data_IF_532880217809
#
_entry.id   IF_532880217809
#
_cell.length_a   1.000
_cell.length_b   1.000
_cell.length_c   1.000
_cell.angle_alpha   90.00
_cell.angle_beta   90.00
_cell.angle_gamma   90.00
#
_symmetry.space_group_name_H-M   'P 1'
#
loop_
_entity.id
_entity.type
_entity.pdbx_description
1 polymer ?
#
# COMPACT_ATOMS: atom_id res chain seq x y z
N UNK A 1 8.46 17.32 -39.48
CA UNK A 1 8.27 15.77 -39.12
C UNK A 1 6.62 15.89 -39.32
N UNK A 2 5.98 15.38 -40.21
CA UNK A 2 5.04 15.00 -40.28
C UNK A 2 4.22 14.31 -39.29
N UNK A 3 3.13 15.49 -38.93
CA UNK A 3 1.59 13.97 -38.16
C UNK A 3 1.53 13.01 -38.10
N UNK A 4 2.27 12.15 -37.58
CA UNK A 4 1.83 10.82 -37.66
C UNK A 4 -0.14 10.62 -37.57
N UNK A 5 -0.91 9.51 -38.23
CA UNK A 5 -2.24 10.11 -37.99
C UNK A 5 -2.10 9.31 -36.94
N UNK A 6 -3.96 9.46 -35.95
CA UNK A 6 -4.33 9.08 -34.97
C UNK A 6 -4.86 7.90 -35.02
N UNK A 7 -4.25 6.76 -34.89
CA UNK A 7 -4.98 5.63 -35.05
C UNK A 7 -5.86 5.18 -33.73
N UNK A 8 -6.75 6.25 -32.97
CA UNK A 8 -7.70 5.75 -31.94
C UNK A 8 -8.72 5.32 -32.84
N UNK A 9 -8.85 4.44 -33.28
CA UNK A 9 -10.86 3.52 -33.91
C UNK A 9 -11.25 3.95 -32.42
N UNK A 10 -12.47 3.90 -32.89
CA UNK A 10 -13.76 3.12 -32.13
C UNK A 10 -13.72 1.90 -31.48
N UNK A 11 -13.25 1.06 -31.73
CA UNK A 11 -12.81 -0.22 -30.81
C UNK A 11 -11.85 0.14 -29.71
N UNK A 12 -10.37 0.92 -30.21
CA UNK A 12 -9.28 0.93 -28.75
C UNK A 12 -10.11 1.92 -28.21
N UNK A 13 -11.18 2.87 -28.41
CA UNK A 13 -11.44 3.67 -27.10
C UNK A 13 -12.83 3.45 -26.50
N UNK A 14 -13.23 2.30 -27.02
CA UNK A 14 -14.47 1.25 -26.19
C UNK A 14 -13.61 0.77 -25.08
N UNK A 15 -12.17 -0.42 -25.48
CA UNK A 15 -11.37 -1.02 -24.67
C UNK A 15 -11.04 -0.50 -23.68
N UNK A 16 -10.50 0.93 -23.91
CA UNK A 16 -10.32 1.84 -23.15
C UNK A 16 -11.22 2.41 -21.72
N UNK A 17 -12.34 3.04 -22.75
CA UNK A 17 -14.02 3.53 -21.55
C UNK A 17 -13.80 2.00 -20.99
N UNK A 18 -14.18 0.89 -21.16
CA UNK A 18 -14.51 -0.17 -20.62
C UNK A 18 -13.25 -0.42 -19.15
N UNK A 19 -12.18 -0.26 -19.55
CA UNK A 19 -10.98 -0.70 -18.42
C UNK A 19 -10.92 0.74 -17.35
N UNK A 20 -11.39 1.81 -17.88
CA UNK A 20 -11.29 2.87 -17.19
C UNK A 20 -12.47 3.09 -15.97
N UNK A 21 -13.72 2.21 -16.98
CA UNK A 21 -14.89 2.05 -16.52
C UNK A 21 -15.12 1.12 -14.63
N UNK A 22 -13.69 0.29 -14.65
CA UNK A 22 -13.76 -0.48 -13.72
C UNK A 22 -13.36 0.35 -12.14
N UNK A 23 -13.81 -0.34 -11.33
CA UNK A 23 -13.43 0.61 -10.08
C UNK A 23 -12.29 0.50 -9.38
N UNK A 24 -12.05 1.60 -8.42
CA UNK A 24 -10.60 1.95 -7.85
C UNK A 24 -10.05 0.30 -7.34
N UNK A 25 -9.31 0.45 -6.95
CA UNK A 25 -8.85 -1.10 -6.33
C UNK A 25 -9.17 -0.79 -5.14
N UNK A 26 -9.53 -1.60 -3.95
CA UNK A 26 -9.72 -1.42 -2.77
C UNK A 26 -8.39 -0.81 -2.24
N UNK A 27 -8.67 -0.30 -0.88
CA UNK A 27 -7.54 0.31 -0.10
C UNK A 27 -7.05 -0.71 0.63
N UNK A 28 -5.55 -0.96 0.78
CA UNK A 28 -4.62 -1.85 1.64
C UNK A 28 -5.38 -1.91 2.99
N UNK A 29 -5.93 -3.34 3.53
CA UNK A 29 -6.09 -3.43 5.02
C UNK A 29 -4.72 -2.94 5.98
N UNK A 30 -3.43 -3.02 5.40
CA UNK A 30 -2.42 -2.84 5.95
C UNK A 30 -1.95 -1.89 5.36
N UNK A 31 -0.53 -1.77 6.20
CA UNK A 31 0.51 -0.89 5.75
C UNK A 31 1.19 -1.96 4.26
N UNK A 32 1.35 -1.35 3.09
CA UNK A 32 1.97 -1.89 1.97
C UNK A 32 3.14 -1.81 1.92
N UNK A 33 3.62 -3.26 2.13
CA UNK A 33 5.24 -3.58 2.52
C UNK A 33 6.70 -2.62 1.47
N UNK A 34 6.01 -2.44 0.23
CA UNK A 34 6.78 -1.79 -0.79
C UNK A 34 6.42 -0.74 -0.49
N UNK A 35 5.62 0.68 0.19
CA UNK A 35 5.63 1.70 0.48
C UNK A 35 6.60 2.09 1.64
N UNK A 36 7.28 0.62 2.01
CA UNK A 36 8.21 1.35 3.43
C UNK A 36 9.87 2.07 2.59
N UNK A 37 10.02 1.72 1.18
CA UNK A 37 11.04 2.81 0.53
C UNK A 37 10.91 3.78 0.82
N UNK A 38 9.76 4.69 0.52
CA UNK A 38 9.73 6.03 0.57
C UNK A 38 9.68 6.41 1.95
N UNK A 39 10.30 7.55 1.90
CA UNK A 39 11.03 8.37 2.96
C UNK A 39 10.06 8.95 4.01
N UNK A 40 8.77 9.79 3.39
CA UNK A 40 7.92 10.26 3.81
C UNK A 40 6.80 9.29 4.97
N UNK A 41 6.98 9.13 5.95
CA UNK A 41 6.19 7.97 7.03
C UNK A 41 4.86 8.84 6.87
N UNK A 42 4.63 10.38 6.88
CA UNK A 42 3.45 10.84 6.61
C UNK A 42 2.55 10.63 5.88
N UNK A 43 2.73 9.80 4.43
CA UNK A 43 2.74 9.56 3.20
C UNK A 43 1.92 8.28 3.75
N UNK A 44 2.80 7.10 4.00
CA UNK A 44 2.12 5.69 4.88
C UNK A 44 1.28 6.05 5.55
N UNK A 45 0.90 6.69 6.95
CA UNK A 45 -0.03 6.80 8.03
C UNK A 45 -1.33 7.50 6.59
N UNK A 46 -1.20 8.03 5.23
CA UNK A 46 -2.31 8.47 5.18
C UNK A 46 -2.78 7.33 4.62
N UNK A 47 -2.12 6.65 3.52
CA UNK A 47 -2.77 5.29 3.45
C UNK A 47 -3.30 4.33 3.77
N UNK A 48 -2.42 4.37 5.38
CA UNK A 48 -3.11 3.46 5.71
C UNK A 48 -4.15 3.47 6.88
N UNK A 49 -4.42 4.72 7.16
CA UNK A 49 -6.09 5.31 7.59
C UNK A 49 -6.66 5.72 6.46
N UNK A 50 -6.80 5.35 4.76
CA UNK A 50 -7.68 5.35 3.97
C UNK A 50 -7.91 6.89 3.85
N UNK A 51 -7.00 8.25 3.82
CA UNK A 51 -7.30 9.36 3.97
C UNK A 51 -7.79 10.18 2.69
N UNK A 52 -6.79 9.22 1.98
CA UNK A 52 -6.80 9.94 0.44
C UNK A 52 -7.94 8.76 -0.59
N UNK A 53 -8.01 9.56 -1.73
CA UNK A 53 -8.50 8.70 -2.90
C UNK A 53 -7.95 7.32 -3.29
N UNK A 54 -8.85 5.81 -3.48
CA UNK A 54 -8.01 4.99 -3.46
C UNK A 54 -7.20 4.60 -4.98
N UNK A 55 -6.09 3.73 -4.96
CA UNK A 55 -5.76 4.18 -6.17
C UNK A 55 -6.50 3.31 -7.51
N UNK A 56 -6.70 4.02 -8.55
CA UNK A 56 -7.82 4.13 -10.08
C UNK A 56 -6.48 3.94 -11.00
N UNK A 57 -6.20 2.54 -11.67
CA UNK A 57 -5.09 2.35 -11.99
C UNK A 57 -5.81 2.82 -13.58
N UNK A 58 -5.43 3.14 -14.94
CA UNK A 58 -5.94 4.16 -16.19
C UNK A 58 -5.71 2.50 -16.72
N UNK A 59 -6.60 2.22 -17.86
CA UNK A 59 -6.90 1.24 -18.53
C UNK A 59 -5.26 0.73 -18.92
N UNK A 60 -4.29 1.69 -19.52
CA UNK A 60 -3.07 0.93 -19.75
C UNK A 60 -2.22 0.67 -18.58
N UNK A 61 -2.55 1.03 -17.35
CA UNK A 61 -1.80 0.61 -16.00
C UNK A 61 -2.27 -1.18 -15.41
N UNK A 62 -3.59 -0.83 -16.00
CA UNK A 62 -4.64 -2.23 -15.80
C UNK A 62 -4.08 -3.26 -16.49
N UNK A 63 -4.10 -3.41 -17.87
CA UNK A 63 -3.17 -3.96 -18.88
C UNK A 63 -1.74 -4.45 -18.18
N UNK A 64 -0.90 -3.35 -17.88
CA UNK A 64 0.32 -4.00 -17.70
C UNK A 64 0.34 -4.78 -16.24
N UNK A 65 -0.32 -4.43 -15.63
CA UNK A 65 -0.83 -5.28 -14.26
C UNK A 65 -0.84 -6.60 -14.40
N UNK A 66 -2.22 -6.85 -14.93
CA UNK A 66 -2.88 -8.10 -15.25
C UNK A 66 -1.66 -8.77 -16.37
N UNK A 67 -0.74 -8.19 -17.28
CA UNK A 67 0.50 -8.92 -18.02
C UNK A 67 1.18 -9.09 -17.27
N UNK A 68 2.01 -8.74 -16.23
CA UNK A 68 2.73 -8.67 -15.65
C UNK A 68 2.67 -9.93 -14.70
N UNK A 69 1.26 -10.18 -14.30
CA UNK A 69 1.33 -11.07 -13.40
C UNK A 69 1.14 -12.51 -14.08
N UNK A 70 0.50 -12.62 -15.48
CA UNK A 70 0.09 -13.81 -15.91
C UNK A 70 2.01 -14.31 -16.84
N UNK A 71 2.23 -12.94 -17.32
CA UNK A 71 4.10 -13.50 -16.99
C UNK A 71 5.11 -14.22 -15.77
N UNK A 72 4.55 -13.71 -15.05
CA UNK A 72 5.29 -14.32 -13.64
C UNK A 72 4.76 -15.91 -13.54
N UNK A 73 3.75 -15.84 -13.73
CA UNK A 73 3.32 -17.51 -13.66
C UNK A 73 3.92 -18.18 -14.51
N UNK A 74 4.30 -17.68 -15.59
CA UNK A 74 5.07 -18.51 -17.12
C UNK A 74 6.55 -18.40 -16.50
N UNK A 75 7.05 -17.52 -15.83
CA UNK A 75 8.55 -18.05 -15.65
C UNK A 75 8.55 -18.42 -14.26
N UNK A 76 7.23 -18.88 -13.31
CA UNK A 76 7.50 -19.92 -11.79
C UNK A 76 7.84 -21.07 -13.22
N UNK A 77 6.76 -21.27 -14.61
CA UNK A 77 7.29 -22.68 -15.13
C UNK A 77 8.29 -22.50 -15.69
N UNK A 78 9.04 -21.79 -16.20
CA UNK A 78 10.42 -21.65 -16.63
C UNK A 78 11.64 -22.56 -15.48
N UNK A 79 11.42 -21.99 -14.60
CA UNK A 79 11.90 -22.15 -13.10
C UNK A 79 12.16 -23.45 -12.99
N UNK A 80 10.86 -24.44 -12.97
CA UNK A 80 10.13 -25.19 -12.66
C UNK A 80 10.99 -26.51 -13.91
N UNK A 81 10.83 -26.06 -15.02
CA UNK A 81 11.59 -26.53 -15.91
C UNK A 81 13.05 -26.92 -16.15
N UNK A 82 13.42 -25.54 -15.75
CA UNK A 82 14.82 -25.28 -15.21
C UNK A 82 15.55 -26.62 -14.14
N UNK A 83 14.70 -26.89 -13.33
CA UNK A 83 14.72 -28.18 -12.17
C UNK A 83 14.96 -27.55 -10.81
N UNK A 84 14.32 -25.88 -10.99
CA UNK A 84 14.29 -25.59 -9.46
C UNK A 84 13.30 -25.91 -8.47
N UNK A 85 12.84 -26.13 -7.93
CA UNK A 85 11.63 -26.73 -7.04
C UNK A 85 11.26 -24.85 -6.21
N UNK A 86 9.87 -24.58 -6.80
CA UNK A 86 9.34 -23.74 -6.79
C UNK A 86 7.86 -23.79 -6.00
N UNK A 87 7.61 -23.26 -4.44
CA UNK A 87 6.19 -23.46 -4.19
C UNK A 87 6.34 -21.93 -4.40
N UNK A 88 4.98 -21.75 -4.68
CA UNK A 88 3.83 -20.56 -4.81
C UNK A 88 2.78 -20.45 -3.76
N UNK A 89 2.77 -21.40 -2.82
CA UNK A 89 1.57 -21.41 -1.90
C UNK A 89 2.42 -22.05 -1.01
N UNK A 90 1.90 -21.43 0.20
CA UNK A 90 2.41 -22.04 1.92
C UNK A 90 1.64 -23.61 1.69
N UNK A 91 1.99 -24.42 2.07
CA UNK A 91 1.52 -25.87 2.11
C UNK A 91 0.62 -26.16 3.52
N UNK A 92 0.68 -24.87 4.45
CA UNK A 92 -0.21 -25.68 5.38
C UNK A 92 -1.67 -24.69 5.33
N UNK A 93 -1.41 -23.82 4.80
CA UNK A 93 -2.34 -22.87 4.61
C UNK A 93 -3.44 -22.91 2.70
N UNK A 94 -2.40 -23.28 1.96
CA UNK A 94 -2.85 -23.59 0.63
C UNK A 94 -3.09 -21.90 -0.23
N UNK A 95 -3.11 -20.78 0.76
CA UNK A 95 -3.07 -19.54 0.40
C UNK A 95 -1.65 -19.55 -0.21
N UNK A 96 -1.52 -18.22 -0.74
CA UNK A 96 -0.23 -17.55 -1.52
C UNK A 96 1.06 -16.99 0.08
N UNK A 97 2.17 -17.25 -0.78
CA UNK A 97 2.86 -17.19 0.19
C UNK A 97 2.84 -15.15 0.85
N UNK A 98 2.05 -15.52 2.53
CA UNK A 98 1.97 -13.85 3.04
C UNK A 98 2.76 -14.02 4.09
N UNK A 99 3.04 -12.35 4.56
CA UNK A 99 3.84 -12.54 6.02
C UNK A 99 2.49 -11.59 6.84
N UNK A 100 2.70 -10.96 8.02
CA UNK A 100 2.15 -10.66 8.71
C UNK A 100 3.08 -9.83 9.58
N UNK A 101 3.48 -8.94 9.76
CA UNK A 101 4.72 -8.32 10.76
C UNK A 101 3.89 -6.84 11.37
N UNK A 102 4.63 -6.11 12.44
CA UNK A 102 4.59 -5.39 13.02
C UNK A 102 2.89 -5.48 13.68
N UNK A 103 2.90 -6.24 14.70
CA UNK A 103 1.51 -6.99 15.30
C UNK A 103 0.36 -7.15 13.96
N UNK A 104 0.90 -7.23 12.82
CA UNK A 104 -0.64 -7.67 11.72
C UNK A 104 -0.80 -6.29 10.90
N UNK A 105 -0.16 -5.20 11.50
CA UNK A 105 -0.15 -3.84 10.44
C UNK A 105 0.52 -3.76 9.41
N UNK A 106 1.42 -4.73 8.93
CA UNK A 106 2.35 -4.71 8.01
C UNK A 106 1.94 -6.27 7.27
N UNK A 107 1.47 -6.34 5.85
CA UNK A 107 1.82 -7.30 5.00
C UNK A 107 1.95 -6.99 4.04
N UNK A 108 2.40 -8.24 3.18
CA UNK A 108 2.82 -8.75 1.80
C UNK A 108 2.58 -9.85 2.02
N UNK A 109 3.09 -10.08 0.25
CA UNK A 109 2.87 -11.19 -0.62
C UNK A 109 3.92 -11.46 -1.85
N UNK A 110 4.29 -12.81 -1.63
CA UNK A 110 5.53 -13.20 -2.29
C UNK A 110 5.21 -14.30 -3.63
N UNK A 111 5.88 -14.12 -4.57
CA UNK A 111 5.59 -15.12 -5.64
C UNK A 111 6.07 -16.70 -5.06
N UNK A 112 7.15 -16.76 -4.41
CA UNK A 112 7.00 -17.95 -3.59
C UNK A 112 8.35 -18.23 -2.60
N UNK A 113 8.98 -19.71 -2.70
CA UNK A 113 10.13 -19.90 -2.21
C UNK A 113 10.95 -20.92 -3.18
N UNK A 114 11.90 -20.49 -3.31
CA UNK A 114 12.66 -21.57 -4.46
C UNK A 114 14.08 -22.26 -3.57
N UNK A 115 14.13 -23.61 -4.21
CA UNK A 115 14.90 -24.56 -3.82
C UNK A 115 15.67 -24.96 -4.84
N UNK A 116 16.55 -26.23 -4.80
CA UNK A 116 17.56 -26.57 -6.09
C UNK A 116 17.95 -25.37 -6.90
N UNK A 117 18.17 -23.71 -6.74
CA UNK A 117 18.77 -22.86 -7.08
C UNK A 117 20.48 -23.51 -7.65
N UNK A 118 20.75 -23.00 -9.04
CA UNK A 118 22.06 -23.71 -9.41
C UNK A 118 23.48 -22.89 -8.66
N UNK A 119 23.31 -22.30 -8.03
CA UNK A 119 24.49 -21.43 -7.46
C UNK A 119 24.54 -21.48 -6.03
N UNK A 120 22.99 -22.25 -5.14
CA UNK A 120 22.82 -22.69 -3.85
C UNK A 120 21.97 -23.85 -4.04
N UNK A 121 21.66 -25.09 -4.14
CA UNK A 121 21.18 -26.20 -4.61
C UNK A 121 20.24 -26.17 -3.47
N UNK A 122 21.05 -26.45 -2.25
CA UNK A 122 20.11 -26.61 -0.90
C UNK A 122 19.82 -26.02 -0.05
N UNK A 123 19.85 -24.30 -0.49
CA UNK A 123 19.36 -23.10 0.53
C UNK A 123 18.20 -22.76 -0.21
N UNK A 124 17.06 -22.78 0.46
CA UNK A 124 15.73 -21.91 0.76
C UNK A 124 15.98 -20.62 0.13
N UNK A 125 15.72 -19.80 -0.79
CA UNK A 125 15.24 -18.29 -1.14
C UNK A 125 13.89 -18.17 -0.91
N UNK A 126 13.67 -16.89 -0.86
CA UNK A 126 12.77 -16.20 -1.02
C UNK A 126 12.33 -15.93 -2.56
N UNK A 127 11.58 -16.08 -3.27
CA UNK A 127 11.68 -16.19 -5.05
C UNK A 127 10.29 -15.01 -4.86
N UNK A 128 11.41 -13.64 -5.87
CA UNK A 128 10.15 -12.38 -5.88
C UNK A 128 10.68 -12.23 -7.42
N UNK A 129 9.45 -11.87 -8.37
CA UNK A 129 9.72 -12.54 -10.11
C UNK A 129 9.31 -11.06 -10.11
N UNK A 130 10.16 -9.87 -11.74
CA UNK A 130 10.18 -8.66 -12.16
C UNK A 130 9.84 -9.17 -13.16
N UNK A 131 9.24 -7.76 -13.69
CA UNK A 131 9.02 -7.90 -15.45
C UNK A 131 9.28 -6.57 -15.67
N UNK A 132 10.78 -5.53 -16.11
CA UNK A 132 11.66 -4.90 -16.69
C UNK A 132 11.03 -4.18 -17.44
N UNK A 133 11.00 -2.62 -17.76
CA UNK A 133 11.14 -1.82 -19.10
C UNK A 133 12.07 -1.99 -19.47
N UNK A 134 12.64 -2.00 -20.69
CA UNK A 134 14.30 -1.92 -21.17
C UNK A 134 14.95 -0.60 -19.97
N UNK A 135 14.37 0.48 -19.67
CA UNK A 135 14.85 1.21 -18.84
C UNK A 135 15.28 0.71 -17.27
N UNK A 136 14.26 0.35 -16.99
CA UNK A 136 14.49 -0.50 -15.47
C UNK A 136 15.32 -1.47 -15.91
N UNK A 137 15.38 -2.57 -16.86
CA UNK A 137 15.97 -4.14 -16.71
C UNK A 137 17.66 -3.13 -16.42
N UNK A 138 18.04 -2.16 -17.72
CA UNK A 138 19.02 -1.15 -17.73
C UNK A 138 19.70 -0.66 -16.27
N UNK A 139 19.18 -0.22 -15.75
CA UNK A 139 19.23 0.37 -14.50
C UNK A 139 19.26 -0.74 -13.13
N UNK A 140 18.79 -2.09 -13.50
CA UNK A 140 18.54 -3.00 -12.74
C UNK A 140 20.01 -4.10 -12.66
N UNK A 141 20.45 -4.24 -13.62
CA UNK A 141 21.87 -4.88 -14.57
C UNK A 141 23.17 -4.31 -13.72
N UNK A 142 22.75 -2.53 -13.85
CA UNK A 142 24.09 -2.04 -13.52
C UNK A 142 23.91 -2.06 -12.23
N UNK A 143 23.03 -2.11 -11.39
CA UNK A 143 23.24 -1.42 -9.91
C UNK A 143 22.59 -2.60 -8.95
N UNK A 144 21.77 -3.70 -9.56
CA UNK A 144 21.02 -4.70 -8.79
C UNK A 144 19.81 -4.09 -8.03
N UNK A 145 19.20 -5.19 -7.56
CA UNK A 145 17.66 -4.63 -6.69
C UNK A 145 17.93 -3.72 -6.03
N UNK A 146 18.82 -3.85 -4.83
CA UNK A 146 19.22 -2.72 -3.84
C UNK A 146 18.95 -1.29 -4.12
N UNK A 147 19.98 -0.87 -5.58
CA UNK A 147 19.85 0.47 -5.67
C UNK A 147 18.82 0.47 -6.46
N UNK A 148 18.58 -0.05 -7.54
CA UNK A 148 17.24 -0.07 -8.29
C UNK A 148 16.11 0.01 -7.99
N UNK A 149 15.86 -1.16 -7.60
CA UNK A 149 14.23 -0.56 -6.89
C UNK A 149 14.21 -1.04 -5.22
N UNK A 150 14.89 -0.38 -4.52
CA UNK A 150 14.77 0.02 -2.65
C UNK A 150 13.53 -1.04 -2.05
N UNK A 151 12.52 -0.60 -2.91
CA UNK A 151 11.12 -0.73 -2.17
C UNK A 151 11.13 -2.35 -2.55
N UNK A 152 11.25 -3.32 -3.25
CA UNK A 152 11.35 -4.77 -3.73
C UNK A 152 12.44 -5.45 -3.08
N UNK A 153 13.88 -4.78 -2.87
CA UNK A 153 15.18 -4.91 -1.67
C UNK A 153 14.41 -5.32 -0.05
N UNK A 154 13.56 -3.81 0.24
CA UNK A 154 13.00 -3.64 1.50
C UNK A 154 12.05 -4.94 2.14
N UNK A 155 11.11 -5.08 0.78
CA UNK A 155 10.42 -6.43 0.50
C UNK A 155 10.78 -7.80 1.31
N UNK A 156 12.37 -7.95 0.22
CA UNK A 156 12.35 -9.52 0.24
C UNK A 156 13.13 -9.25 1.43
N UNK A 157 14.07 -8.29 2.05
CA UNK A 157 14.32 -8.66 3.38
C UNK A 157 13.12 -8.33 4.62
N UNK A 158 12.20 -8.09 4.26
CA UNK A 158 11.09 -8.62 5.31
C UNK A 158 11.05 -10.17 5.29
N UNK A 159 10.49 -9.87 4.05
CA UNK A 159 9.81 -11.56 3.72
C UNK A 159 10.94 -12.59 4.09
N UNK A 160 12.64 -12.31 4.03
CA UNK A 160 13.26 -12.95 4.47
C UNK A 160 12.94 -13.20 6.42
N UNK A 161 13.17 -12.18 6.79
CA UNK A 161 12.64 -12.19 7.97
C UNK A 161 11.26 -13.00 8.51
N UNK A 162 10.36 -12.64 7.60
CA UNK A 162 9.16 -12.99 8.20
C UNK A 162 8.88 -14.69 8.15
N UNK A 163 9.89 -15.47 7.44
CA UNK A 163 9.98 -16.73 6.96
C UNK A 163 10.72 -17.55 7.17
N UNK A 164 11.84 -16.69 8.01
CA UNK A 164 13.01 -17.76 8.76
C UNK A 164 13.84 -17.76 7.53
N UNK A 165 13.87 -16.93 6.23
CA UNK A 165 15.22 -17.43 5.48
C UNK A 165 16.47 -16.52 5.48
N UNK A 166 17.72 -17.07 4.57
CA UNK A 166 18.90 -16.20 4.57
C UNK A 166 18.68 -15.83 3.55
N UNK A 167 18.09 -16.15 2.18
CA UNK A 167 18.41 -15.81 0.55
C UNK A 167 17.14 -15.50 0.23
N UNK A 168 17.26 -14.55 -0.79
CA UNK A 168 16.44 -14.51 -1.70
C UNK A 168 16.89 -14.57 -3.39
N UNK A 169 16.16 -14.81 -4.21
CA UNK A 169 16.43 -14.90 -5.40
C UNK A 169 14.95 -13.94 -6.36
N UNK A 170 15.83 -13.29 -6.97
CA UNK A 170 15.27 -12.26 -7.46
C UNK A 170 15.52 -12.64 -9.03
N UNK A 171 13.75 -12.87 -9.45
CA UNK A 171 14.48 -13.13 -10.91
C UNK A 171 13.83 -11.93 -12.05
N UNK A 172 14.18 -12.08 -12.68
CA UNK A 172 14.24 -10.56 -13.96
C UNK A 172 13.88 -10.86 -14.98
N UNK A 173 12.79 -10.08 -15.77
CA UNK A 173 12.82 -10.50 -17.46
C UNK A 173 12.86 -9.12 -18.07
N UNK A 174 13.23 -9.15 -19.16
CA UNK A 174 13.47 -7.85 -19.95
C UNK A 174 11.77 -8.11 -20.23
N UNK A 175 10.83 -6.71 -20.59
CA UNK A 175 9.59 -7.22 -21.59
C UNK A 175 9.68 -7.02 -22.65
N UNK A 176 10.94 -6.15 -23.44
CA UNK A 176 10.72 -5.82 -24.56
C UNK A 176 11.56 -6.86 -25.41
N UNK A 177 13.25 -7.84 -24.83
CA UNK A 177 13.46 -8.87 -25.31
C UNK A 177 13.67 -10.12 -25.12
N UNK A 178 13.14 -10.13 -23.79
CA UNK A 178 12.60 -11.60 -23.24
C UNK A 178 13.80 -11.75 -22.78
N UNK A 179 14.64 -11.27 -22.56
CA UNK A 179 16.00 -11.86 -21.46
C UNK A 179 15.34 -12.44 -19.91
N UNK A 180 16.32 -13.11 -19.73
CA UNK A 180 15.67 -13.48 -18.11
C UNK A 180 17.16 -13.62 -17.22
N UNK A 181 17.18 -12.62 -16.33
CA UNK A 181 18.69 -12.30 -15.30
C UNK A 181 18.01 -12.99 -14.01
N UNK A 182 18.75 -13.23 -13.18
CA UNK A 182 18.70 -13.65 -11.24
C UNK A 182 19.13 -12.91 -10.71
N UNK A 183 19.16 -12.38 -9.78
CA UNK A 183 20.29 -11.90 -8.43
C UNK A 183 19.75 -12.54 -7.16
N UNK A 184 20.61 -13.18 -6.34
CA UNK A 184 20.91 -13.88 -5.18
C UNK A 184 21.26 -12.90 -4.22
N UNK A 185 20.68 -12.11 -2.85
CA UNK A 185 20.95 -11.47 -1.86
C UNK A 185 20.59 -11.72 -0.73
N UNK A 186 20.86 -10.97 0.22
CA UNK A 186 21.83 -12.04 1.67
C UNK A 186 20.64 -11.19 2.53
N UNK A 187 20.17 -11.53 3.40
CA UNK A 187 19.58 -10.61 4.76
C UNK A 187 20.20 -10.21 5.37
N UNK A 188 19.90 -9.27 5.42
CA UNK A 188 20.33 -8.16 6.39
C UNK A 188 19.00 -7.99 7.82
N UNK A 189 19.39 -8.72 9.22
CA UNK A 189 18.73 -8.57 9.91
C UNK A 189 18.13 -6.72 10.20
N UNK A 190 19.65 -6.32 10.44
CA UNK A 190 19.48 -4.92 11.18
C UNK A 190 18.35 -4.12 10.39
N UNK A 191 18.61 -3.63 8.69
CA UNK A 191 17.58 -3.24 7.91
C UNK A 191 16.25 -3.71 8.18
N UNK A 192 16.27 -5.37 8.42
CA UNK A 192 14.65 -5.57 8.44
C UNK A 192 14.24 -5.31 9.44
N UNK A 193 14.43 -5.22 11.03
CA UNK A 193 14.04 -5.21 11.55
C UNK A 193 13.50 -3.44 12.14
N UNK A 194 14.79 -2.77 11.46
CA UNK A 194 14.42 -1.27 11.66
C UNK A 194 13.12 -0.62 10.60
N UNK A 195 12.97 -1.45 9.39
CA UNK A 195 11.65 -1.13 8.60
C UNK A 195 10.46 -1.77 9.65
N UNK A 196 10.89 -3.17 10.40
CA UNK A 196 9.34 -3.59 10.85
C UNK A 196 9.07 -2.59 11.65
N UNK A 197 10.05 -1.94 12.67
CA UNK A 197 9.85 -1.06 13.51
C UNK A 197 8.87 0.14 13.17
N UNK A 198 9.64 0.58 12.19
CA UNK A 198 9.61 1.81 11.83
C UNK A 198 7.60 1.69 11.05
N UNK A 199 7.47 0.20 10.15
CA UNK A 199 6.17 0.02 10.20
C UNK A 199 4.71 -0.01 11.35
N UNK A 200 5.29 -0.48 12.86
CA UNK A 200 4.64 -0.77 14.19
C UNK A 200 4.48 1.07 14.43
N UNK A 201 5.77 1.23 14.50
CA UNK A 201 5.75 2.90 15.07
C UNK A 201 4.65 4.02 14.05
N UNK A 202 4.46 4.04 12.90
CA UNK A 202 3.47 4.42 12.01
C UNK A 202 2.43 3.68 12.28
N UNK A 203 1.84 2.97 12.19
CA UNK A 203 0.49 1.97 12.10
C UNK A 203 0.11 2.05 13.52
N UNK A 204 0.81 2.15 15.16
CA UNK A 204 0.32 2.75 15.78
C UNK A 204 0.02 4.56 16.17
N UNK A 205 0.49 5.71 15.76
CA UNK A 205 0.34 6.78 15.55
C UNK A 205 -1.06 7.47 15.71
N UNK A 206 -1.63 7.99 16.68
CA UNK A 206 -2.34 8.86 16.68
C UNK A 206 -3.26 10.09 15.71
N UNK A 207 -1.97 10.58 15.67
CA UNK A 207 -1.75 11.91 14.76
C UNK A 207 -0.39 11.32 13.56
N UNK A 208 -0.73 12.26 12.53
CA UNK A 208 0.03 12.50 10.82
C UNK A 208 1.36 12.37 11.88
N UNK A 209 2.32 11.55 11.18
CA UNK A 209 4.00 12.13 11.25
C UNK A 209 4.69 13.23 10.44
N UNK A 210 5.43 14.02 11.22
CA UNK A 210 5.72 15.07 10.78
C UNK A 210 5.68 14.75 8.86
N UNK A 211 5.74 16.25 8.49
CA UNK A 211 6.08 16.17 6.78
C UNK A 211 7.25 15.73 6.58
N UNK A 212 7.80 15.44 5.28
CA UNK A 212 8.78 15.25 4.74
C UNK A 212 9.49 16.57 4.20
N UNK A 213 8.16 17.46 4.02
CA UNK A 213 9.06 18.93 3.58
C UNK A 213 7.62 19.21 3.66
N UNK A 214 7.55 20.78 4.08
CA UNK A 214 6.87 21.83 4.21
C UNK A 214 7.03 22.49 2.65
N UNK A 215 7.45 22.34 1.93
CA UNK A 215 7.46 22.96 0.29
C UNK A 215 6.72 21.71 -0.46
N UNK A 216 5.49 22.20 -0.90
CA UNK A 216 4.17 21.07 -1.44
C UNK A 216 5.32 20.50 -2.91
N UNK A 217 5.66 21.71 -3.38
CA UNK A 217 6.53 21.18 -4.85
C UNK A 217 7.77 20.61 -4.88
N UNK A 218 8.31 19.62 -3.27
CA UNK A 218 9.11 19.14 -3.13
C UNK A 218 8.96 17.81 -3.75
N UNK A 219 9.73 16.94 -4.34
CA UNK A 219 9.80 15.87 -5.57
C UNK A 219 8.87 14.68 -4.46
N UNK A 220 8.93 14.56 -3.85
CA UNK A 220 8.10 13.00 -2.93
C UNK A 220 6.75 13.65 -3.02
N UNK A 221 5.99 15.10 -2.89
CA UNK A 221 5.41 15.39 -2.53
C UNK A 221 4.64 15.55 -3.74
N UNK A 222 4.95 15.96 -5.09
CA UNK A 222 4.39 16.51 -6.25
C UNK A 222 3.69 15.05 -6.61
N UNK A 223 4.38 13.97 -6.55
CA UNK A 223 3.15 12.58 -7.02
C UNK A 223 2.61 12.11 -5.40
N UNK A 224 2.61 12.36 -4.56
CA UNK A 224 1.68 11.79 -3.48
C UNK A 224 0.62 12.04 -3.33
N UNK A 225 -0.06 10.36 -3.95
CA UNK A 225 -1.95 10.89 -3.65
C UNK A 225 -2.28 11.38 -2.70
N UNK A 226 -2.19 12.11 -1.37
CA UNK A 226 -2.58 12.45 -0.01
C UNK A 226 -1.99 14.00 -0.73
N UNK A 227 -1.20 14.58 -1.18
CA UNK A 227 -0.74 15.80 -1.57
C UNK A 227 -1.82 16.84 -0.75
N UNK A 228 -3.03 16.86 -1.43
CA UNK A 228 -4.27 17.54 -1.28
C UNK A 228 -4.28 17.23 0.13
N UNK A 229 -4.32 15.99 0.63
CA UNK A 229 -4.61 16.45 2.14
C UNK A 229 -3.82 16.42 3.14
N UNK A 230 -2.64 16.65 2.67
CA UNK A 230 -1.51 16.74 3.69
C UNK A 230 -0.71 18.61 3.33
N UNK A 231 -0.86 18.99 2.34
CA UNK A 231 -0.65 20.62 2.12
C UNK A 231 -1.90 21.55 1.28
N UNK A 232 -3.24 20.88 0.91
CA UNK A 232 -4.49 21.27 -0.14
C UNK A 232 -5.33 21.66 1.42
N UNK A 233 -6.27 21.81 0.44
CA UNK A 233 -7.76 22.54 1.62
C UNK A 233 -8.48 20.78 1.44
N UNK A 234 -7.96 19.83 0.89
CA UNK A 234 -9.17 18.38 0.60
C UNK A 234 -9.42 18.07 1.97
N UNK A 235 -10.41 17.42 2.18
CA UNK A 235 -10.96 16.79 3.47
C UNK A 235 -9.95 15.30 3.18
N UNK A 236 -10.31 14.17 4.20
CA UNK A 236 -9.84 13.72 4.44
C UNK A 236 -11.23 12.32 4.43
N UNK A 237 -10.88 11.35 3.68
CA UNK A 237 -12.02 10.45 3.49
C UNK A 237 -12.72 10.39 4.49
N UNK A 238 -13.85 10.34 4.86
CA UNK A 238 -14.72 9.90 6.01
C UNK A 238 -15.02 8.48 6.57
N UNK A 239 -14.01 7.81 7.33
CA UNK A 239 -14.15 6.48 7.26
C UNK A 239 -13.63 6.12 8.67
N UNK A 240 -13.94 4.82 9.72
CA UNK A 240 -13.12 4.71 10.75
C UNK A 240 -12.34 5.19 10.76
N UNK A 241 -10.99 4.89 10.43
CA UNK A 241 -9.68 5.07 10.50
C UNK A 241 -9.60 6.67 10.37
N UNK A 242 -10.46 7.38 9.89
CA UNK A 242 -9.76 8.53 10.37
C UNK A 242 -10.80 9.39 11.32
N UNK A 243 -11.52 8.55 11.79
CA UNK A 243 -12.41 9.05 13.23
C UNK A 243 -11.32 9.01 14.50
N UNK A 244 -11.55 10.08 15.38
CA UNK A 244 -10.95 10.81 16.36
C UNK A 244 -11.11 9.19 17.66
N UNK A 245 -12.40 8.31 17.30
CA UNK A 245 -12.40 7.30 18.24
C UNK A 245 -11.49 5.98 17.72
N UNK A 246 -10.93 6.36 16.40
CA UNK A 246 -10.13 4.96 15.74
C UNK A 246 -9.24 4.48 17.27
N UNK A 247 -9.44 3.36 17.09
CA UNK A 247 -8.21 2.92 17.88
C UNK A 247 -7.51 1.23 17.09
N UNK A 248 -6.26 1.29 17.40
CA UNK A 248 -5.45 -0.10 16.76
C UNK A 248 -5.84 -1.13 17.89
N UNK A 249 -6.34 -2.41 17.19
CA UNK A 249 -6.33 -3.73 17.32
C UNK A 249 -5.45 -4.63 16.89
N UNK A 250 -4.61 -5.70 17.73
CA UNK A 250 -3.90 -6.45 16.81
C UNK A 250 -4.19 -6.69 15.20
N UNK A 251 -3.60 -6.03 14.38
CA UNK A 251 -3.58 -6.54 13.13
C UNK A 251 -4.68 -6.04 12.48
N UNK A 252 -5.89 -5.15 13.48
CA UNK A 252 -6.93 -4.84 13.17
C UNK A 252 -6.99 -3.18 13.38
N UNK A 253 -8.53 -2.72 13.51
CA UNK A 253 -9.30 -1.46 13.87
C UNK A 253 -10.49 -1.71 14.83
N UNK A 254 -10.40 -1.13 15.75
CA UNK A 254 -11.39 -0.76 16.28
C UNK A 254 -11.99 0.42 16.58
N UNK A 255 -13.27 0.52 17.41
CA UNK A 255 -13.94 1.88 17.88
C UNK A 255 -13.75 1.99 19.06
N UNK A 256 -12.74 2.77 19.54
CA UNK A 256 -12.78 3.36 21.47
C UNK A 256 -14.05 3.50 22.00
N UNK A 257 -14.95 4.55 21.10
CA UNK A 257 -16.09 4.67 21.58
C UNK A 257 -16.78 3.79 21.89
N UNK A 258 -16.97 2.61 21.09
CA UNK A 258 -18.08 1.94 21.26
C UNK A 258 -17.46 0.90 22.16
N UNK A 259 -15.99 0.23 22.04
CA UNK A 259 -15.37 -0.47 22.43
C UNK A 259 -15.60 -2.14 21.60
N UNK A 260 -15.96 -1.52 20.54
CA UNK A 260 -16.04 -2.83 19.40
C UNK A 260 -14.60 -3.56 18.67
N UNK A 261 -14.44 -4.07 17.99
CA UNK A 261 -13.47 -4.18 16.96
C UNK A 261 -14.42 -4.23 15.72
N UNK A 262 -13.56 -3.65 14.61
CA UNK A 262 -14.44 -3.34 13.50
C UNK A 262 -13.63 -4.37 12.63
N UNK A 263 -14.78 -4.51 11.57
CA UNK A 263 -14.90 -5.70 9.99
C UNK A 263 -14.01 -4.59 9.04
N UNK A 264 -13.14 -4.92 8.01
CA UNK A 264 -12.71 -3.85 7.38
C UNK A 264 -13.87 -3.23 6.27
N UNK A 265 -15.37 -3.73 6.01
CA UNK A 265 -16.38 -3.48 5.41
C UNK A 265 -17.30 -2.09 6.39
N UNK A 266 -17.36 -2.76 7.76
CA UNK A 266 -17.76 -1.47 8.92
C UNK A 266 -16.73 -0.29 8.83
N UNK A 267 -15.39 -0.75 8.76
CA UNK A 267 -14.46 0.44 8.32
C UNK A 267 -14.76 1.08 7.41
N UNK A 268 -15.18 0.46 6.23
CA UNK A 268 -15.14 1.47 5.16
C UNK A 268 -16.47 2.54 4.75
N UNK A 269 -17.27 1.98 5.41
CA UNK A 269 -19.03 2.28 5.82
C UNK A 269 -18.97 3.58 6.74
N UNK A 270 -18.11 3.27 8.16
CA UNK A 270 -18.22 4.51 9.10
C UNK A 270 -19.67 4.19 9.54
N UNK A 271 -19.74 5.71 10.68
CA UNK A 271 -21.07 5.98 11.21
C UNK A 271 -21.32 7.44 11.33
N UNK A 272 -22.38 7.45 11.41
CA UNK A 272 -23.55 9.05 11.57
C UNK A 272 -22.76 10.02 12.79
N UNK A 273 -21.38 9.42 13.64
CA UNK A 273 -20.93 9.99 14.79
C UNK A 273 -19.43 10.12 14.89
N UNK A 274 -19.23 9.64 13.73
CA UNK A 274 -17.93 9.75 13.08
C UNK A 274 -17.17 11.49 13.33
N UNK A 275 -16.41 11.71 13.85
CA UNK A 275 -15.77 12.77 14.32
C UNK A 275 -14.18 12.62 13.55
N UNK A 276 -13.63 13.17 12.64
CA UNK A 276 -12.59 13.10 12.11
C UNK A 276 -11.34 13.29 13.20
N UNK A 277 -10.06 12.57 13.47
CA UNK A 277 -8.53 12.88 13.63
C UNK A 277 -8.30 14.83 13.48
N UNK A 278 -8.81 15.21 14.71
CA UNK A 278 -8.28 16.61 14.09
C UNK A 278 -7.05 17.07 13.53
N UNK A 279 -5.99 16.63 13.04
CA UNK A 279 -4.86 17.24 12.19
C UNK A 279 -5.08 16.86 11.03
N UNK A 280 -6.44 15.94 10.20
CA UNK A 280 -7.37 15.46 8.97
C UNK A 280 -7.70 16.78 8.98
N UNK A 281 -8.48 18.19 9.23
CA UNK A 281 -9.22 18.94 9.01
C UNK A 281 -8.13 19.91 8.88
N UNK A 282 -8.31 20.84 7.56
CA UNK A 282 -7.63 22.06 7.41
C UNK A 282 -7.76 23.06 8.31
N UNK A 283 -8.12 23.14 9.26
CA UNK A 283 -8.24 24.37 10.04
C UNK A 283 -7.83 24.11 12.18
N UNK A 284 -8.27 24.81 12.32
CA UNK A 284 -7.69 24.82 13.87
C UNK A 284 -8.71 24.30 14.79
N UNK A 285 -8.75 23.43 15.40
CA UNK A 285 -9.27 23.17 16.44
C UNK A 285 -9.97 24.30 17.64
N UNK A 286 -11.20 24.86 17.79
CA UNK A 286 -11.28 25.70 18.53
C UNK A 286 -12.31 25.54 19.84
N UNK A 287 -13.03 24.44 19.69
CA UNK A 287 -14.43 23.85 20.82
C UNK A 287 -14.20 22.63 20.93
N UNK A 288 -14.44 21.96 21.70
CA UNK A 288 -15.36 20.24 21.36
C UNK A 288 -16.59 20.23 22.74
N UNK A 289 -17.46 19.29 21.62
CA UNK A 289 -18.59 19.04 23.28
C UNK A 289 -18.88 17.75 23.02
N UNK A 290 -18.05 16.83 23.66
CA UNK A 290 -18.70 15.47 24.18
C UNK A 290 -20.26 15.29 24.21
N UNK A 291 -20.89 15.58 24.97
CA UNK A 291 -22.27 15.07 24.82
C UNK A 291 -22.86 15.61 23.74
N UNK A 292 -22.52 16.42 22.81
CA UNK A 292 -23.50 17.12 21.42
C UNK A 292 -22.93 16.04 20.51
N UNK A 293 -21.44 15.43 20.46
CA UNK A 293 -20.40 14.49 19.82
C UNK A 293 -20.13 15.50 18.60
N UNK A 294 -19.37 17.12 19.12
CA UNK A 294 -19.01 17.61 18.24
C UNK A 294 -17.78 18.00 18.35
N UNK A 295 -16.75 18.68 17.07
CA UNK A 295 -15.76 19.28 17.38
C UNK A 295 -15.93 20.57 16.67
N UNK A 296 -15.41 21.25 16.62
CA UNK A 296 -16.18 23.56 16.19
C UNK A 296 -14.10 23.33 15.35
N UNK A 297 -13.99 23.70 14.17
CA UNK A 297 -12.86 24.32 13.80
C UNK A 297 -12.83 25.49 13.21
N UNK A 298 -12.09 26.48 12.97
CA UNK A 298 -12.01 27.73 12.65
C UNK A 298 -10.99 27.02 11.00
N UNK A 299 -12.06 27.23 10.15
CA UNK A 299 -11.26 27.02 8.67
C UNK A 299 -10.45 28.20 7.93
N UNK A 300 -9.55 28.27 7.19
CA UNK A 300 -8.21 29.11 6.82
C UNK A 300 -9.31 30.38 5.74
N UNK A 301 -10.74 30.72 5.77
CA UNK A 301 -10.93 31.20 5.22
C UNK A 301 -12.36 32.01 6.15
N UNK A 302 -11.35 31.72 7.11
CA UNK A 302 -12.11 32.38 8.91
C UNK A 302 -13.56 31.68 9.15
N UNK A 303 -13.99 31.07 8.06
CA UNK A 303 -15.43 30.20 8.46
C UNK A 303 -15.18 29.06 9.81
N UNK A 304 -16.50 28.99 10.18
CA UNK A 304 -16.54 27.74 11.48
C UNK A 304 -17.38 26.68 10.84
N UNK A 305 -16.66 25.62 10.87
CA UNK A 305 -17.60 24.30 10.45
C UNK A 305 -17.29 23.63 11.97
N UNK A 306 -18.40 22.69 12.19
CA UNK A 306 -18.49 21.88 13.01
C UNK A 306 -18.56 20.33 12.56
N UNK A 307 -17.83 19.75 13.18
CA UNK A 307 -17.70 18.21 12.69
C UNK A 307 -18.57 17.57 14.16
N UNK A 308 -19.66 16.46 13.55
CA UNK A 308 -20.76 16.15 14.25
C UNK A 308 -21.69 14.97 13.73
N UNK A 309 -22.79 14.57 14.32
CA UNK A 309 -23.86 13.69 13.95
C UNK A 309 -24.23 13.68 12.64
N UNK A 310 -23.99 13.19 11.72
CA UNK A 310 -24.77 13.13 10.42
C UNK A 310 -25.97 12.54 10.48
N UNK A 311 -27.22 13.45 10.01
CA UNK A 311 -28.48 12.87 9.96
C UNK A 311 -28.82 12.07 9.27
N UNK A 312 -28.69 10.41 9.31
CA UNK A 312 -29.13 9.04 9.24
C UNK A 312 -28.04 8.41 9.89
N UNK A 313 -28.23 7.84 10.88
CA UNK A 313 -27.41 6.58 11.64
C UNK A 313 -28.63 5.60 12.15
N UNK A 314 -29.33 4.72 12.32
CA UNK A 314 -30.27 3.91 13.04
C UNK A 314 -30.13 3.54 14.26
N UNK A 315 -28.25 3.30 13.99
CA UNK A 315 -27.54 2.89 15.35
C UNK A 315 -27.10 4.28 16.80
N UNK A 316 -28.05 5.00 15.90
CA UNK A 316 -27.96 6.30 17.85
C UNK A 316 -29.44 6.11 18.25
N UNK A 317 -30.18 4.89 17.99
CA UNK A 317 -31.89 4.90 18.53
C UNK A 317 -31.32 3.47 19.88
N UNK A 318 -30.01 3.02 19.69
CA UNK A 318 -30.05 2.08 20.73
C UNK A 318 -29.33 1.75 22.14
N UNK A 319 -28.46 3.64 22.12
CA UNK A 319 -27.81 4.11 23.38
C UNK A 319 -28.57 4.85 24.31
N UNK A 320 -30.22 4.70 24.04
CA UNK A 320 -31.08 5.78 24.78
C UNK A 320 -31.95 4.82 25.07
N UNK A 321 -31.87 3.24 25.51
CA UNK A 321 -33.04 2.64 26.90
C UNK A 321 -32.15 1.91 27.78
#
# INVERSE_FOLDING_TARGET
>A
MTALPSLQSPTSLAIEAHLDGKPPYKDGESLRITGLATACDRRLWYSYRWAHKSFSPEARQRRLIESDMSRKAEIITLLMNAGLKVQTRDPQTWFKFSARMAGGHLTTFFDGTATMVPEAPVTTHLLQIRIYSRKDWENWRRKGIRESEPSYFIKAQLGMRALGLTRALIVAENRDTKEIEAERISYDAALATAHEARAERIALADSPPARISDDPDFWECRFCPAREVCHGAAEARRNCRTCLASCVSEGGWGCARHGVDLSAEEQRQGCAVHLYIPDLVPGDQIDADEAACTVTYRMPDGSTWIDGPQASDPRLDAAGE
#
